data_IF_992345045004
#
_entry.id   IF_992345045004
#
_cell.length_a   1.000
_cell.length_b   1.000
_cell.length_c   1.000
_cell.angle_alpha   90.00
_cell.angle_beta   90.00
_cell.angle_gamma   90.00
#
_symmetry.space_group_name_H-M   'P 1'
#
loop_
_entity.id
_entity.type
_entity.pdbx_description
1 polymer ?
#
# COMPACT_ATOMS: atom_id res chain seq x y z
N UNK A 1 -9.81 -10.71 11.65
CA UNK A 1 -9.65 -9.26 11.98
C UNK A 1 -8.29 -8.86 12.23
N UNK A 2 -8.25 -9.55 13.49
CA UNK A 2 -7.00 -9.00 14.87
C UNK A 2 -6.06 -8.57 13.87
N UNK A 3 -5.42 -10.00 12.89
CA UNK A 3 -4.66 -10.01 12.02
C UNK A 3 -4.12 -8.65 10.98
N UNK A 4 -5.94 -8.22 10.34
CA UNK A 4 -5.32 -7.30 9.38
C UNK A 4 -5.36 -6.00 10.23
N UNK A 5 -6.02 -5.91 11.06
CA UNK A 5 -5.81 -4.57 11.96
C UNK A 5 -4.36 -4.57 12.84
N UNK A 6 -3.66 -5.68 13.02
CA UNK A 6 -2.53 -5.53 13.34
C UNK A 6 -0.95 -5.23 11.96
N UNK A 7 -1.84 -5.84 10.95
CA UNK A 7 -0.98 -5.43 9.58
C UNK A 7 -1.44 -3.99 9.47
N UNK A 8 -2.11 -3.68 9.46
CA UNK A 8 -2.77 -2.21 8.80
C UNK A 8 -1.83 -1.35 9.89
N UNK A 9 -1.46 -1.25 11.05
CA UNK A 9 -1.40 -0.59 12.51
C UNK A 9 0.54 -0.55 11.61
N UNK A 10 1.12 -2.04 11.47
CA UNK A 10 1.94 -1.60 10.83
C UNK A 10 2.89 -0.89 9.93
N UNK A 11 1.75 -1.00 8.82
CA UNK A 11 2.08 -0.29 7.62
C UNK A 11 2.02 1.23 7.93
N UNK A 12 1.20 1.40 8.33
CA UNK A 12 0.25 2.53 8.69
C UNK A 12 1.87 3.47 9.14
N UNK A 13 2.46 2.83 10.47
CA UNK A 13 3.55 3.39 10.70
C UNK A 13 4.49 3.04 10.31
N UNK A 14 4.73 2.04 9.27
CA UNK A 14 6.08 2.29 8.07
C UNK A 14 5.85 3.47 7.37
N UNK A 15 4.75 3.89 7.35
CA UNK A 15 4.39 5.10 6.45
C UNK A 15 5.30 6.43 6.79
N UNK A 16 4.98 6.64 7.81
CA UNK A 16 5.94 7.31 8.60
C UNK A 16 7.79 7.52 8.21
N UNK A 17 8.36 5.92 8.32
CA UNK A 17 9.48 6.13 8.15
C UNK A 17 9.88 6.51 7.00
N UNK A 18 9.07 5.79 5.84
CA UNK A 18 9.19 6.18 4.40
C UNK A 18 9.18 7.03 4.07
N UNK A 19 8.29 8.16 4.54
CA UNK A 19 8.00 9.06 4.34
C UNK A 19 9.63 10.32 4.47
N UNK A 20 10.18 9.68 6.19
CA UNK A 20 12.00 10.44 6.17
C UNK A 20 12.47 10.20 4.77
N UNK A 21 12.43 9.01 4.12
CA UNK A 21 13.41 8.72 3.41
C UNK A 21 13.36 9.49 2.00
N UNK A 22 12.03 10.27 1.56
CA UNK A 22 12.30 10.93 0.93
C UNK A 22 12.89 12.00 0.46
N UNK A 23 13.83 12.36 0.98
CA UNK A 23 14.27 13.59 1.32
C UNK A 23 15.62 12.99 0.31
N UNK A 24 16.16 11.74 0.91
CA UNK A 24 17.09 10.91 -0.01
C UNK A 24 16.79 10.37 -1.47
N UNK A 25 15.84 10.66 -1.94
CA UNK A 25 15.38 10.15 -3.35
C UNK A 25 15.61 11.50 -4.34
N UNK A 26 16.51 11.39 -5.36
CA UNK A 26 16.34 12.12 -6.42
C UNK A 26 14.87 12.78 -6.62
N UNK A 27 15.29 14.04 -7.22
CA UNK A 27 14.13 14.93 -7.11
C UNK A 27 12.55 13.99 -8.23
N UNK A 28 13.01 13.50 -9.19
CA UNK A 28 12.45 13.14 -10.77
C UNK A 28 11.68 12.14 -9.81
N UNK A 29 12.04 11.24 -8.60
CA UNK A 29 11.27 10.36 -7.71
C UNK A 29 10.02 10.58 -6.52
N UNK A 30 10.54 11.87 -6.24
CA UNK A 30 9.92 12.17 -4.46
C UNK A 30 8.85 12.78 -4.91
N UNK A 31 7.82 12.75 -6.26
CA UNK A 31 6.63 13.15 -6.47
C UNK A 31 5.57 11.72 -6.49
N UNK A 32 6.27 10.75 -7.14
CA UNK A 32 6.08 9.19 -7.19
C UNK A 32 5.92 8.76 -5.76
N UNK A 33 6.97 8.86 -5.31
CA UNK A 33 7.24 8.39 -4.16
C UNK A 33 6.06 8.94 -2.75
N UNK A 34 6.16 10.16 -2.65
CA UNK A 34 5.34 11.21 -1.98
C UNK A 34 4.13 10.46 -2.40
N UNK A 35 3.55 10.43 -3.18
CA UNK A 35 2.07 9.83 -3.62
C UNK A 35 1.73 7.78 -3.25
N UNK A 36 3.11 7.36 -3.30
CA UNK A 36 2.69 5.77 -2.98
C UNK A 36 2.58 5.53 -1.35
N UNK A 37 3.77 6.38 -0.73
CA UNK A 37 3.33 6.22 0.76
C UNK A 37 2.71 6.95 1.57
N UNK A 38 2.07 8.04 0.87
CA UNK A 38 0.18 8.55 0.85
C UNK A 38 -0.65 7.66 0.71
N UNK A 39 -0.78 6.93 -0.38
CA UNK A 39 -2.29 5.49 -1.16
C UNK A 39 -1.47 4.95 0.55
N UNK A 40 -0.25 3.90 0.50
CA UNK A 40 -0.49 3.01 1.48
C UNK A 40 -1.06 3.28 2.68
N UNK A 41 -0.64 4.62 2.98
CA UNK A 41 -1.26 5.25 4.65
C UNK A 41 -2.68 5.41 4.54
N UNK A 42 -2.86 5.73 3.34
CA UNK A 42 -4.80 5.75 3.27
C UNK A 42 -5.33 4.55 3.52
N UNK A 43 -4.66 3.67 2.73
CA UNK A 43 -5.10 2.52 2.02
C UNK A 43 -5.33 1.97 4.01
N UNK A 44 -4.13 1.63 4.56
CA UNK A 44 -3.68 1.32 5.86
C UNK A 44 -4.69 1.80 6.95
N UNK A 45 -4.77 2.95 6.95
CA UNK A 45 -6.16 3.65 7.81
C UNK A 45 -7.70 3.29 7.21
N UNK A 46 -8.00 3.30 6.67
CA UNK A 46 -9.26 2.85 5.74
C UNK A 46 -9.79 1.41 5.91
N UNK A 47 -8.58 0.46 6.37
CA UNK A 47 -8.25 -1.29 6.69
C UNK A 47 -8.74 -0.94 8.30
N UNK A 48 -7.90 -0.10 8.78
CA UNK A 48 -8.28 -0.23 10.54
C UNK A 48 -9.39 0.25 10.88
N UNK A 49 -9.71 1.42 9.91
CA UNK A 49 -11.28 2.03 10.07
C UNK A 49 -12.26 0.48 10.16
N UNK A 50 -12.39 0.09 8.79
CA UNK A 50 -12.87 -1.11 8.54
C UNK A 50 -12.69 -2.26 9.28
N UNK A 51 -12.01 -2.57 10.02
CA UNK A 51 -11.67 -3.64 10.94
C UNK A 51 -12.36 -3.19 12.02
N UNK A 52 -12.14 -2.19 12.81
CA UNK A 52 -13.10 -1.61 13.77
C UNK A 52 -14.34 -1.35 13.85
N UNK A 53 -14.77 -1.35 12.57
CA UNK A 53 -16.20 -0.93 12.10
C UNK A 53 -16.73 -2.28 11.95
N UNK A 54 -15.73 -3.42 11.86
CA UNK A 54 -15.97 -5.20 11.65
C UNK A 54 -17.30 -5.65 12.45
N UNK A 55 -18.26 -5.45 12.19
CA UNK A 55 -19.49 -6.79 12.50
C UNK A 55 -18.88 -7.87 11.92
N UNK A 56 -19.73 -9.33 12.61
CA UNK A 56 -18.61 -10.66 12.20
C UNK A 56 -19.33 -10.66 11.43
N UNK A 57 -21.00 -10.56 10.89
CA UNK A 57 -21.18 -10.95 9.62
C UNK A 57 -20.95 -10.57 8.05
N UNK A 58 -20.41 -9.54 8.17
CA UNK A 58 -20.03 -8.73 7.16
C UNK A 58 -18.89 -9.21 6.31
N UNK A 59 -19.20 -10.65 5.67
CA UNK A 59 -18.14 -11.16 4.43
C UNK A 59 -17.55 -9.90 3.64
N UNK A 60 -18.92 -9.17 3.37
CA UNK A 60 -17.92 -8.59 2.21
C UNK A 60 -16.50 -7.51 2.40
N UNK A 61 -16.12 -7.34 3.57
CA UNK A 61 -15.29 -6.48 4.08
C UNK A 61 -13.86 -7.46 3.60
N UNK A 62 -13.96 -8.69 4.29
CA UNK A 62 -13.00 -9.60 4.03
C UNK A 62 -12.80 -9.71 2.74
N UNK A 63 -13.70 -10.01 1.36
CA UNK A 63 -13.32 -9.87 0.21
C UNK A 63 -12.85 -8.89 -0.26
N UNK A 64 -13.71 -7.61 0.07
CA UNK A 64 -12.69 -6.46 -0.39
C UNK A 64 -11.22 -6.32 -0.01
N UNK A 65 -11.00 -6.81 1.21
CA UNK A 65 -9.37 -6.49 1.59
C UNK A 65 -8.82 -7.72 0.98
N UNK A 66 -9.10 -8.51 0.72
CA UNK A 66 -8.22 -9.56 -0.11
C UNK A 66 -8.12 -8.77 -1.69
N UNK A 67 -9.14 -8.38 -2.31
CA UNK A 67 -9.02 -8.31 -3.33
C UNK A 67 -8.09 -6.87 -3.60
N UNK A 68 -8.34 -6.31 -2.58
CA UNK A 68 -7.62 -4.80 -2.73
C UNK A 68 -5.83 -5.63 -2.61
N UNK A 69 -5.69 -6.83 -1.54
CA UNK A 69 -4.10 -7.17 -1.97
C UNK A 69 -4.12 -7.64 -3.30
N UNK A 70 -4.38 -8.02 -3.39
CA UNK A 70 -4.44 -8.72 -5.16
C UNK A 70 -4.14 -7.41 -6.06
N UNK A 71 -4.89 -6.77 -5.80
CA UNK A 71 -4.57 -5.60 -7.03
C UNK A 71 -3.45 -4.73 -6.67
N UNK A 72 -2.76 -4.63 -5.81
CA UNK A 72 -1.71 -3.95 -5.16
C UNK A 72 -0.27 -4.79 -5.47
N UNK A 73 -0.57 -6.27 -5.41
CA UNK A 73 0.48 -7.28 -6.00
C UNK A 73 0.20 -7.10 -7.42
N UNK A 74 -0.76 -7.25 -8.11
CA UNK A 74 -0.86 -7.08 -9.63
C UNK A 74 -0.21 -5.64 -10.43
N UNK A 75 -0.64 -4.72 -9.42
CA UNK A 75 0.31 -3.57 -9.96
C UNK A 75 1.22 -3.59 -9.75
N UNK A 76 2.15 -3.56 -8.31
CA UNK A 76 3.87 -3.78 -8.38
C UNK A 76 4.34 -4.91 -9.71
N UNK A 77 3.74 -6.05 -9.70
CA UNK A 77 4.17 -6.92 -10.95
C UNK A 77 3.89 -6.15 -11.68
N UNK A 78 3.26 -5.21 -12.79
CA UNK A 78 3.08 -4.43 -13.73
C UNK A 78 4.30 -3.57 -13.63
N UNK A 79 3.94 -3.03 -12.52
CA UNK A 79 5.29 -1.88 -12.71
C UNK A 79 6.81 -2.57 -12.79
N UNK A 80 6.97 -3.69 -12.29
CA UNK A 80 8.48 -4.52 -12.24
C UNK A 80 8.40 -4.90 -14.25
N UNK A 81 7.51 -5.56 -14.54
CA UNK A 81 7.59 -5.59 -15.67
C UNK A 81 7.67 -4.42 -16.66
N UNK A 82 7.29 -3.08 -16.34
CA UNK A 82 7.57 -1.84 -16.91
C UNK A 82 9.16 -1.64 -16.95
N UNK A 83 9.36 -1.43 -15.83
CA UNK A 83 11.12 -1.67 -15.25
C UNK A 83 11.62 -2.27 -15.65
N UNK A 84 11.49 -3.68 -16.17
CA UNK A 84 12.64 -4.78 -17.06
C UNK A 84 12.94 -4.35 -18.22
N UNK A 85 11.53 -3.95 -18.96
CA UNK A 85 11.42 -3.26 -20.19
C UNK A 85 11.93 -2.42 -20.56
N UNK A 86 11.88 -1.62 -19.86
CA UNK A 86 13.02 -0.11 -19.83
C UNK A 86 14.30 -0.16 -19.69
N UNK A 87 14.94 -1.42 -19.09
CA UNK A 87 16.43 -1.64 -18.74
C UNK A 87 17.07 -2.07 -19.85
N UNK A 88 15.93 -2.96 -20.42
CA UNK A 88 16.78 -4.06 -21.60
C UNK A 88 16.60 -2.89 -22.96
N UNK A 89 15.84 -1.73 -23.10
CA UNK A 89 16.52 -0.88 -24.10
C UNK A 89 17.16 0.09 -24.29
N UNK A 90 17.86 0.38 -23.18
CA UNK A 90 19.38 1.14 -22.77
C UNK A 90 20.40 0.28 -22.87
#
# INVERSE_FOLDING_TARGET
MMFFIIVSIVCFLLTFWLSKYQNQLHEHYKKQWKKTVNYIRYTSFAILLAGLLYVPEAQILKISSWLLIFSMLLYFGSLFIIYNKNKSKK
#
